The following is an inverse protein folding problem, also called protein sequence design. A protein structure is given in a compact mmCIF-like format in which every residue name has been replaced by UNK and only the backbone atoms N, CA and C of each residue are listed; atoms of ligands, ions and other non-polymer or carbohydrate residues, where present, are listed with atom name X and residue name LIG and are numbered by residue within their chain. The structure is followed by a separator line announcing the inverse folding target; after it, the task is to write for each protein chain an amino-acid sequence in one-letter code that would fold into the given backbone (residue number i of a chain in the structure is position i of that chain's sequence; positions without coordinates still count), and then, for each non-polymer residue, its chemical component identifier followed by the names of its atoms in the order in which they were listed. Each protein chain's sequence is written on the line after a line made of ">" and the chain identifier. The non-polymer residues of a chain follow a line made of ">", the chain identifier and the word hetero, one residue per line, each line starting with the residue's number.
data_IF_725911568648
#
_entry.id   IF_725911568648
#
_cell.length_a   1.000
_cell.length_b   1.000
_cell.length_c   1.000
_cell.angle_alpha   90.00
_cell.angle_beta   90.00
_cell.angle_gamma   90.00
#
_symmetry.space_group_name_H-M   'P 1'
#
loop_
_entity.id
_entity.type
_entity.pdbx_description
1 polymer ?
#
# COMPACT_ATOMS: atom_id res chain seq x y z
N UNK A 1 -9.50 10.82 -0.71
CA UNK A 1 -9.09 9.63 -0.93
C UNK A 1 -7.61 9.55 0.18
N UNK A 2 -7.26 9.07 0.73
CA UNK A 2 -5.87 8.83 1.35
C UNK A 2 -5.15 7.85 1.47
N UNK A 3 -3.61 7.40 1.16
CA UNK A 3 -3.41 6.60 1.29
C UNK A 3 -2.32 6.16 2.46
N UNK A 4 -2.58 5.23 3.94
CA UNK A 4 -2.22 4.40 4.45
C UNK A 4 -1.03 3.78 4.42
N UNK A 5 0.10 4.43 4.87
CA UNK A 5 0.93 3.15 4.55
C UNK A 5 2.05 3.12 5.89
N UNK A 6 2.39 1.88 6.12
CA UNK A 6 3.18 1.07 7.08
C UNK A 6 4.56 1.76 7.24
N UNK A 7 4.93 1.49 8.42
CA UNK A 7 6.74 1.41 8.52
C UNK A 7 7.33 0.15 7.70
N UNK A 8 8.37 0.54 7.11
CA UNK A 8 9.24 -0.29 6.73
C UNK A 8 9.24 -1.44 7.99
N UNK A 9 9.67 -2.65 7.64
CA UNK A 9 9.54 -3.65 8.48
C UNK A 9 8.36 -4.29 9.25
N UNK A 10 7.57 -3.85 10.32
CA UNK A 10 6.14 -4.08 10.92
C UNK A 10 5.29 -3.71 10.66
N UNK A 11 5.17 -2.66 9.26
CA UNK A 11 4.38 -2.30 8.84
C UNK A 11 3.08 -1.39 9.51
N UNK A 12 1.79 -1.40 9.09
CA UNK A 12 0.64 -0.94 9.58
C UNK A 12 0.51 -1.37 10.97
N UNK A 13 0.31 -0.74 12.20
CA UNK A 13 -0.05 -0.73 13.36
C UNK A 13 -1.91 -1.83 13.37
N UNK A 14 -2.40 -2.32 13.85
CA UNK A 14 -3.89 -3.14 13.88
C UNK A 14 -4.87 -2.08 14.39
N UNK A 15 -4.27 -1.39 15.31
CA UNK A 15 -5.26 -0.22 15.48
C UNK A 15 -5.66 0.97 14.07
N UNK A 16 -4.31 1.05 13.53
CA UNK A 16 -4.34 1.67 12.11
C UNK A 16 -5.44 1.09 10.69
N UNK A 17 -4.48 -0.37 10.94
CA UNK A 17 -5.47 -1.04 9.95
C UNK A 17 -7.51 -0.69 10.28
N UNK A 18 -7.64 -0.77 11.29
CA UNK A 18 -9.08 -0.47 11.66
C UNK A 18 -9.60 0.58 11.48
N UNK A 19 -9.10 1.89 10.89
CA UNK A 19 -9.57 2.96 10.40
C UNK A 19 -9.11 2.75 9.02
N UNK A 20 -9.26 2.05 8.24
CA UNK A 20 -8.93 2.12 6.89
C UNK A 20 -10.05 1.56 6.34
N UNK A 21 -10.33 2.26 5.54
CA UNK A 21 -12.02 1.59 4.90
C UNK A 21 -11.95 0.15 4.17
N UNK A 22 -10.22 0.03 3.30
CA UNK A 22 -9.68 -1.27 2.53
C UNK A 22 -8.60 -1.10 2.85
N UNK A 23 -8.09 -2.44 2.96
CA UNK A 23 -6.53 -2.88 3.00
C UNK A 23 -6.53 -3.52 1.59
N UNK A 24 -5.42 -3.38 1.16
CA UNK A 24 -4.54 -3.57 0.20
C UNK A 24 -3.40 -3.83 -0.36
N UNK A 25 -2.91 -5.07 -0.71
CA UNK A 25 -1.58 -5.48 -0.93
C UNK A 25 -1.34 -5.45 -2.09
N UNK A 26 0.09 -5.23 -2.29
CA UNK A 26 1.11 -5.20 -3.79
C UNK A 26 1.61 -6.33 -3.66
N UNK A 27 1.32 -7.72 -5.02
CA UNK A 27 2.02 -8.91 -4.74
C UNK A 27 3.32 -8.72 -4.90
N UNK A 28 3.97 -9.82 -4.22
CA UNK A 28 5.37 -9.70 -4.91
C UNK A 28 6.16 -10.87 -5.22
N UNK A 29 6.57 -11.37 -6.60
CA UNK A 29 7.17 -12.53 -6.55
C UNK A 29 8.36 -13.24 -6.20
N UNK A 30 8.68 -12.53 -5.28
CA UNK A 30 10.05 -12.83 -4.49
C UNK A 30 10.38 -13.04 -3.28
N UNK A 31 11.15 -13.65 -2.40
CA UNK A 31 11.40 -13.68 -1.00
C UNK A 31 11.83 -12.43 -0.76
N UNK A 32 12.67 -11.59 -1.17
CA UNK A 32 12.76 -10.31 -1.15
C UNK A 32 11.82 -9.52 -0.51
N UNK A 33 12.02 -8.99 0.43
CA UNK A 33 10.44 -8.54 1.49
C UNK A 33 9.52 -7.95 0.91
N UNK A 34 9.17 -6.65 2.37
CA UNK A 34 8.23 -5.84 1.92
C UNK A 34 9.17 -4.67 1.01
N UNK A 35 7.78 -3.97 0.07
CA UNK A 35 8.77 -2.73 -1.15
C UNK A 35 9.28 -1.74 -0.25
N UNK A 36 9.97 -1.06 -0.44
CA UNK A 36 10.01 0.14 0.04
C UNK A 36 8.85 1.14 -0.21
N UNK A 37 8.46 1.86 0.95
CA UNK A 37 7.48 2.51 1.30
C UNK A 37 6.72 3.69 0.13
N UNK A 38 7.82 4.33 -0.30
CA UNK A 38 7.96 5.22 -1.74
C UNK A 38 7.63 4.85 -2.94
N UNK A 39 8.04 3.56 -3.24
CA UNK A 39 7.84 2.42 -4.05
C UNK A 39 6.41 1.97 -3.78
N UNK A 40 5.86 1.67 -3.04
CA UNK A 40 4.43 1.46 -2.61
C UNK A 40 3.38 2.46 -3.09
N UNK A 41 3.82 3.89 -2.35
CA UNK A 41 3.34 4.94 -2.72
C UNK A 41 2.84 4.78 -4.38
N UNK A 42 4.04 5.26 -4.76
CA UNK A 42 3.86 4.99 -6.20
C UNK A 42 2.96 4.17 -7.11
N UNK A 43 3.01 3.02 -6.65
CA UNK A 43 2.52 1.99 -7.43
C UNK A 43 0.83 1.94 -7.34
N UNK A 44 0.84 2.21 -5.79
CA UNK A 44 -1.07 2.63 -5.37
C UNK A 44 -1.61 4.03 -6.13
N UNK A 45 -0.67 5.08 -6.51
CA UNK A 45 -0.85 6.19 -6.90
C UNK A 45 -0.99 5.93 -8.51
N UNK A 46 -0.84 5.36 -8.87
CA UNK A 46 -0.60 4.99 -10.76
C UNK A 46 -1.69 3.83 -10.35
N UNK A 47 -2.24 3.26 -10.07
CA UNK A 47 -3.16 2.31 -9.93
C UNK A 47 -4.41 2.80 -9.94
N UNK A 48 -4.53 4.24 -8.55
CA UNK A 48 -5.91 4.57 -8.71
C UNK A 48 -5.77 5.64 -9.86
N UNK A 49 -5.29 6.35 -10.29
CA UNK A 49 -4.77 7.37 -11.64
C UNK A 49 -5.79 6.53 -13.16
N UNK A 50 -4.98 5.58 -12.84
CA UNK A 50 -5.42 4.19 -14.33
C UNK A 50 -7.41 3.83 -13.95
N UNK A 51 -7.35 3.26 -12.69
CA UNK A 51 -8.78 3.19 -12.76
C UNK A 51 -9.60 4.37 -12.56
N UNK A 52 -9.40 5.21 -13.07
CA UNK A 52 -10.06 6.48 -12.59
C UNK A 52 -10.40 6.82 -14.16
N UNK A 53 -9.67 6.04 -15.72
CA UNK A 53 -9.32 6.50 -17.10
C UNK A 53 -10.35 5.68 -17.71
N UNK A 54 -11.07 4.76 -16.93
CA UNK A 54 -12.19 3.93 -18.57
C UNK A 54 -13.67 3.86 -17.75
#
# INVERSE_FOLDING_TARGET
>A
MAFVLGAEGPGLRDKTKSYCDMLVKIPSHNSEGSLNVSNAAAVAMYDIRFANIS
#
